data_IF_524211310630
#
_entry.id   IF_524211310630
#
_cell.length_a   1.000
_cell.length_b   1.000
_cell.length_c   1.000
_cell.angle_alpha   90.00
_cell.angle_beta   90.00
_cell.angle_gamma   90.00
#
_symmetry.space_group_name_H-M   'P 1'
#
loop_
_entity.id
_entity.type
_entity.pdbx_description
1 polymer ?
#
# COMPACT_ATOMS: atom_id res chain seq x y z
N UNK A 1 39.48 -75.32 -6.06
CA UNK A 1 38.96 -75.88 -7.21
C UNK A 1 37.45 -74.26 -7.63
N UNK A 2 38.11 -73.49 -8.75
CA UNK A 2 37.22 -72.51 -8.53
C UNK A 2 35.85 -72.78 -9.11
N UNK A 3 34.36 -72.33 -8.76
CA UNK A 3 33.55 -72.04 -9.79
C UNK A 3 32.21 -71.68 -8.83
N UNK A 4 31.99 -70.10 -8.98
CA UNK A 4 31.24 -69.55 -10.21
C UNK A 4 30.29 -70.42 -10.70
N UNK A 5 29.46 -69.34 -11.20
CA UNK A 5 27.77 -69.67 -11.41
C UNK A 5 26.98 -69.86 -10.64
N UNK A 6 25.49 -69.07 -10.48
CA UNK A 6 25.13 -68.23 -11.29
C UNK A 6 24.09 -67.38 -10.86
N UNK A 7 24.08 -65.77 -10.70
CA UNK A 7 22.80 -64.85 -10.13
C UNK A 7 22.09 -64.61 -11.37
N UNK A 8 20.96 -65.08 -12.26
CA UNK A 8 19.90 -64.74 -13.39
C UNK A 8 19.62 -63.50 -12.67
N UNK A 9 20.21 -62.23 -12.99
CA UNK A 9 19.94 -61.41 -12.61
C UNK A 9 18.81 -60.67 -14.48
N UNK A 10 17.33 -60.56 -14.45
CA UNK A 10 16.68 -60.38 -15.64
C UNK A 10 17.07 -59.10 -15.80
N UNK A 11 17.47 -58.62 -17.53
CA UNK A 11 18.01 -57.92 -17.87
C UNK A 11 16.14 -56.58 -18.02
N UNK A 12 16.00 -55.61 -17.44
CA UNK A 12 15.32 -54.74 -17.85
C UNK A 12 15.13 -54.46 -19.43
N UNK A 13 14.50 -54.67 -20.59
CA UNK A 13 14.21 -54.06 -21.66
C UNK A 13 13.79 -52.75 -21.08
N UNK A 14 14.91 -51.95 -21.71
CA UNK A 14 14.36 -50.52 -22.51
C UNK A 14 13.74 -49.92 -23.14
N UNK A 15 13.00 -49.49 -23.21
CA UNK A 15 11.70 -49.09 -24.25
C UNK A 15 12.44 -47.91 -24.78
N UNK A 16 12.85 -47.95 -26.19
CA UNK A 16 13.71 -47.40 -27.06
C UNK A 16 12.56 -45.74 -27.47
N UNK A 17 12.76 -44.79 -26.92
CA UNK A 17 12.44 -43.71 -27.25
C UNK A 17 12.66 -42.78 -28.67
N UNK A 18 12.10 -43.61 -29.43
CA UNK A 18 13.06 -42.61 -30.89
C UNK A 18 12.43 -41.21 -30.69
N UNK A 19 13.18 -40.57 -30.29
CA UNK A 19 12.93 -39.07 -30.78
C UNK A 19 13.11 -39.07 -31.99
N UNK A 20 11.77 -39.06 -32.53
CA UNK A 20 12.06 -37.92 -33.77
C UNK A 20 12.97 -36.46 -33.79
N UNK A 21 13.70 -36.71 -34.30
CA UNK A 21 14.90 -35.19 -34.97
C UNK A 21 14.45 -34.52 -35.93
N UNK A 22 13.35 -33.63 -35.19
CA UNK A 22 12.91 -32.54 -35.69
C UNK A 22 13.60 -31.36 -35.08
N UNK A 23 14.41 -30.76 -36.00
CA UNK A 23 15.57 -29.71 -36.13
C UNK A 23 15.92 -29.32 -34.32
N UNK A 24 16.95 -29.89 -33.61
CA UNK A 24 17.50 -28.66 -32.66
C UNK A 24 18.24 -27.94 -32.93
N UNK A 25 17.26 -26.70 -31.73
CA UNK A 25 18.09 -24.95 -31.82
C UNK A 25 19.63 -25.45 -31.27
N UNK A 26 20.17 -24.21 -32.37
CA UNK A 26 21.78 -24.17 -32.58
C UNK A 26 21.87 -23.27 -31.38
N UNK A 27 23.26 -23.67 -30.54
CA UNK A 27 23.84 -22.96 -29.19
C UNK A 27 23.95 -21.54 -29.36
N UNK A 28 24.04 -20.92 -31.08
CA UNK A 28 24.06 -19.69 -30.80
C UNK A 28 22.55 -18.60 -31.15
N UNK A 29 21.33 -19.65 -31.33
CA UNK A 29 20.44 -18.98 -31.36
C UNK A 29 19.58 -18.97 -30.15
N UNK A 30 20.05 -19.85 -29.04
CA UNK A 30 20.32 -19.65 -27.84
C UNK A 30 20.92 -19.08 -26.97
N UNK A 31 21.56 -18.52 -27.37
CA UNK A 31 23.20 -17.06 -26.64
C UNK A 31 22.25 -16.14 -27.05
N UNK A 32 21.60 -15.63 -28.26
CA UNK A 32 21.50 -14.92 -28.67
C UNK A 32 20.27 -14.11 -28.09
N UNK A 33 19.09 -15.25 -27.42
CA UNK A 33 18.06 -15.12 -26.85
C UNK A 33 18.28 -14.54 -25.75
N UNK A 34 18.95 -15.22 -24.18
CA UNK A 34 19.33 -14.38 -23.70
C UNK A 34 19.78 -13.26 -23.42
N UNK A 35 20.75 -12.84 -24.38
CA UNK A 35 21.41 -11.90 -24.40
C UNK A 35 20.38 -10.46 -24.64
N UNK A 36 19.28 -10.63 -25.55
CA UNK A 36 18.23 -9.96 -25.57
C UNK A 36 17.63 -9.63 -24.92
N UNK A 37 16.97 -10.82 -23.75
CA UNK A 37 16.71 -11.06 -22.93
C UNK A 37 16.95 -10.20 -21.94
N UNK A 38 18.70 -9.98 -21.89
CA UNK A 38 19.43 -9.60 -20.90
C UNK A 38 18.99 -7.81 -20.77
N UNK A 39 19.18 -7.26 -22.28
CA UNK A 39 18.98 -5.85 -22.40
C UNK A 39 18.13 -5.64 -22.21
N UNK A 40 16.73 -6.33 -22.82
CA UNK A 40 14.85 -5.81 -22.67
C UNK A 40 15.11 -6.03 -20.90
N UNK A 41 15.57 -6.80 -19.89
CA UNK A 41 15.28 -7.13 -18.58
C UNK A 41 15.97 -5.52 -18.29
N UNK A 42 16.96 -5.33 -18.30
CA UNK A 42 17.41 -3.97 -17.21
C UNK A 42 16.86 -2.63 -17.87
N UNK A 43 15.94 -2.32 -18.97
CA UNK A 43 15.64 -0.87 -19.27
C UNK A 43 13.81 -1.07 -18.03
N UNK A 44 13.66 -1.83 -18.30
CA UNK A 44 12.21 -2.13 -17.31
C UNK A 44 12.65 -2.01 -16.03
N UNK A 45 13.44 -2.52 -15.82
CA UNK A 45 13.84 -2.65 -13.97
C UNK A 45 13.60 -1.40 -13.44
N UNK A 46 14.31 -0.24 -14.30
CA UNK A 46 14.80 1.36 -14.05
C UNK A 46 13.17 1.77 -13.92
N UNK A 47 12.58 1.49 -14.63
CA UNK A 47 11.00 2.31 -14.79
C UNK A 47 9.87 1.94 -13.62
N UNK A 48 10.25 0.56 -12.42
CA UNK A 48 9.04 0.42 -12.00
C UNK A 48 9.15 0.87 -10.46
N UNK A 49 10.45 0.96 -10.17
CA UNK A 49 11.09 1.84 -8.67
C UNK A 49 10.32 3.04 -8.66
N UNK A 50 10.09 4.05 -8.86
CA UNK A 50 9.64 4.91 -8.51
C UNK A 50 8.07 5.50 -9.23
N UNK A 51 7.50 4.70 -9.27
CA UNK A 51 6.00 4.53 -10.16
C UNK A 51 4.94 4.34 -8.69
N UNK A 52 5.25 2.85 -8.03
CA UNK A 52 4.80 2.52 -7.18
C UNK A 52 4.37 3.43 -5.44
N UNK A 53 5.35 4.18 -5.39
CA UNK A 53 5.20 5.66 -4.33
C UNK A 53 4.30 6.21 -4.31
N UNK A 54 3.98 6.47 -5.52
CA UNK A 54 3.08 7.70 -6.43
C UNK A 54 1.72 7.03 -6.06
N UNK A 55 1.38 5.92 -7.10
CA UNK A 55 0.50 4.87 -7.01
C UNK A 55 -0.39 4.70 -5.71
N UNK A 56 0.43 4.54 -4.87
CA UNK A 56 0.08 4.86 -3.14
C UNK A 56 -0.30 5.78 -2.67
N UNK A 57 0.15 6.88 -2.98
CA UNK A 57 -0.37 8.32 -2.62
C UNK A 57 -1.36 8.55 -3.35
N UNK A 58 -1.60 8.21 -4.28
CA UNK A 58 -3.34 8.80 -5.19
C UNK A 58 -4.08 8.07 -4.39
N UNK A 59 -3.54 6.73 -4.17
CA UNK A 59 -4.94 5.85 -3.23
C UNK A 59 -4.87 6.79 -1.81
N UNK A 60 -3.71 7.05 -1.58
CA UNK A 60 -4.14 7.62 -0.05
C UNK A 60 -4.82 8.82 0.00
N UNK A 61 -4.86 9.43 -0.93
CA UNK A 61 -5.34 11.15 -0.91
C UNK A 61 -6.73 10.80 -1.41
N UNK A 62 -7.25 9.52 -2.21
CA UNK A 62 -8.14 8.77 -2.62
C UNK A 62 -9.22 8.82 -1.10
N UNK A 63 -8.59 7.95 -0.11
CA UNK A 63 -8.95 7.13 1.08
C UNK A 63 -9.16 8.49 1.92
N UNK A 64 -8.52 9.68 2.14
CA UNK A 64 -8.62 10.72 2.72
C UNK A 64 -9.74 11.23 2.26
N UNK A 65 -10.15 11.50 1.11
CA UNK A 65 -11.11 12.60 0.76
C UNK A 65 -12.40 11.27 0.50
N UNK A 66 -12.43 10.68 0.59
CA UNK A 66 -13.31 9.48 1.44
C UNK A 66 -14.16 9.29 2.50
N UNK A 67 -12.71 9.63 3.42
CA UNK A 67 -13.25 9.57 4.89
C UNK A 67 -14.06 11.30 4.92
N UNK A 68 -12.92 12.32 4.34
CA UNK A 68 -13.91 14.10 4.78
C UNK A 68 -15.30 13.39 4.26
N UNK A 69 -15.68 13.20 2.91
CA UNK A 69 -17.20 13.04 2.76
C UNK A 69 -17.84 12.10 3.38
N UNK A 70 -17.51 11.09 3.77
CA UNK A 70 -18.29 10.07 4.99
C UNK A 70 -18.29 11.39 6.26
N UNK A 71 -17.42 11.51 6.62
CA UNK A 71 -17.61 12.70 8.16
C UNK A 71 -18.31 13.48 7.74
N UNK A 72 -18.32 14.39 6.88
CA UNK A 72 -19.62 15.63 6.00
C UNK A 72 -20.98 14.93 6.52
N UNK A 73 -20.95 13.48 5.47
CA UNK A 73 -22.47 13.25 5.18
C UNK A 73 -23.17 12.69 6.79
N UNK A 74 -22.38 12.24 7.38
CA UNK A 74 -23.34 11.73 8.82
C UNK A 74 -23.00 12.96 9.36
N UNK A 75 -22.57 13.68 9.43
CA UNK A 75 -22.69 15.24 10.24
C UNK A 75 -23.94 15.95 9.35
N UNK A 76 -24.08 15.62 8.64
CA UNK A 76 -25.64 16.16 8.09
C UNK A 76 -26.62 15.65 8.59
N UNK A 77 -26.50 14.09 8.91
CA UNK A 77 -27.59 13.36 9.28
C UNK A 77 -27.51 13.78 11.28
N UNK A 78 -27.34 14.60 11.67
CA UNK A 78 -27.03 14.54 13.15
C UNK A 78 -28.03 15.97 13.58
N UNK A 79 -28.75 15.85 14.62
CA UNK A 79 -29.11 17.33 15.46
C UNK A 79 -28.38 17.92 16.46
N UNK A 80 -27.61 18.83 16.18
CA UNK A 80 -26.40 19.88 16.06
C UNK A 80 -25.81 19.37 16.79
N UNK A 81 -24.32 19.75 16.71
CA UNK A 81 -23.39 19.33 17.74
C UNK A 81 -22.17 18.57 17.35
N UNK A 82 -22.06 17.59 16.02
CA UNK A 82 -21.59 16.39 15.55
C UNK A 82 -21.54 15.43 15.94
N UNK A 83 -21.51 14.25 15.36
CA UNK A 83 -21.49 12.89 15.92
C UNK A 83 -19.80 12.92 16.61
N UNK A 84 -19.59 11.63 18.01
CA UNK A 84 -18.68 11.33 18.36
C UNK A 84 -18.20 10.30 17.24
N UNK A 85 -16.95 10.09 16.58
CA UNK A 85 -16.53 9.07 16.31
C UNK A 85 -16.43 7.67 17.67
N UNK A 86 -16.66 6.52 17.87
CA UNK A 86 -16.33 5.66 18.49
C UNK A 86 -14.91 5.08 18.53
N UNK A 87 -14.27 4.75 19.39
CA UNK A 87 -13.09 4.18 19.51
C UNK A 87 -11.62 4.99 18.89
N UNK A 88 -12.18 6.03 18.94
CA UNK A 88 -10.71 7.04 18.75
C UNK A 88 -10.67 7.85 20.10
N UNK A 89 -10.01 7.00 21.24
CA UNK A 89 -10.00 7.59 22.52
C UNK A 89 -8.96 8.08 22.84
N UNK A 90 -8.07 7.98 21.97
CA UNK A 90 -6.61 8.69 22.25
C UNK A 90 -6.27 10.08 20.96
N UNK A 91 -5.22 10.97 21.53
CA UNK A 91 -4.69 12.27 20.18
C UNK A 91 -4.14 11.11 19.09
N UNK A 92 -4.43 11.26 18.02
CA UNK A 92 -4.08 10.58 16.99
C UNK A 92 -3.81 9.30 16.67
N UNK A 93 -5.23 8.74 17.51
CA UNK A 93 -5.84 7.38 17.03
C UNK A 93 -5.63 6.91 15.42
N UNK A 94 -5.57 5.56 15.67
CA UNK A 94 -5.19 5.20 14.38
C UNK A 94 -6.77 5.00 13.20
N UNK A 95 -7.04 5.50 12.39
CA UNK A 95 -8.22 5.41 11.79
C UNK A 95 -8.66 4.10 11.81
N UNK A 96 -8.39 2.83 11.59
CA UNK A 96 -8.34 1.48 12.05
C UNK A 96 -9.16 1.46 13.55
N UNK A 97 -8.95 1.94 14.26
CA UNK A 97 -9.52 1.50 15.59
C UNK A 97 -10.71 2.46 15.95
N UNK A 98 -11.03 3.68 15.04
CA UNK A 98 -12.24 4.22 15.09
C UNK A 98 -13.49 3.55 14.29
N UNK A 99 -14.23 3.66 14.94
CA UNK A 99 -15.54 2.96 14.34
C UNK A 99 -16.57 4.87 14.28
N UNK A 100 -17.57 4.28 12.92
CA UNK A 100 -17.65 5.33 12.83
C UNK A 100 -19.41 5.46 13.66
N UNK A 101 -19.83 6.76 13.80
CA UNK A 101 -20.61 7.20 14.83
C UNK A 101 -22.27 6.32 14.06
N UNK A 102 -22.21 6.51 12.62
CA UNK A 102 -23.29 5.83 11.98
C UNK A 102 -22.94 5.26 10.29
N UNK A 103 -23.88 4.39 10.12
CA UNK A 103 -23.98 3.13 8.94
C UNK A 103 -22.93 3.29 8.19
N UNK A 104 -22.38 4.44 7.57
CA UNK A 104 -22.23 5.39 6.21
C UNK A 104 -20.27 5.44 6.20
N UNK A 105 -19.85 5.82 7.71
CA UNK A 105 -18.09 5.79 8.02
C UNK A 105 -17.43 4.67 8.50
N UNK A 106 -17.63 3.73 7.52
CA UNK A 106 -16.87 2.53 7.76
C UNK A 106 -15.18 2.63 7.85
N UNK A 107 -14.91 3.00 8.78
CA UNK A 107 -13.10 3.72 8.47
C UNK A 107 -12.52 2.24 8.94
N UNK A 108 -13.20 1.25 9.33
CA UNK A 108 -12.40 -0.14 10.16
C UNK A 108 -11.76 -0.68 8.77
N UNK A 109 -11.82 -0.63 7.31
CA UNK A 109 -11.03 -0.63 6.09
C UNK A 109 -10.32 0.42 5.54
N UNK A 110 -9.97 1.42 6.01
CA UNK A 110 -8.94 2.42 5.29
C UNK A 110 -7.97 2.44 6.08
N UNK A 111 -7.31 1.72 5.52
CA UNK A 111 -5.90 0.93 6.09
C UNK A 111 -4.50 1.61 5.27
N UNK A 112 -3.98 2.18 5.70
CA UNK A 112 -2.44 2.59 4.63
C UNK A 112 -2.10 1.14 3.88
N UNK A 113 -1.44 2.03 2.99
CA UNK A 113 -1.45 0.47 1.65
C UNK A 113 -0.13 -0.18 1.94
N UNK A 114 0.68 0.54 2.72
CA UNK A 114 2.05 0.16 3.65
C UNK A 114 1.92 -0.40 5.08
N UNK A 115 0.61 -0.50 5.40
CA UNK A 115 0.32 -0.46 6.32
C UNK A 115 0.80 -0.74 7.94
N UNK A 116 2.37 0.62 7.98
CA UNK A 116 3.23 0.90 9.20
C UNK A 116 2.39 0.79 10.36
N UNK A 117 3.25 0.77 10.92
CA UNK A 117 3.17 -0.08 12.50
C UNK A 117 2.52 1.57 13.61
N UNK A 118 3.00 2.75 12.95
CA UNK A 118 2.95 3.81 14.13
C UNK A 118 1.81 4.56 13.14
N UNK A 119 0.93 5.20 13.83
CA UNK A 119 0.03 6.22 13.54
C UNK A 119 0.50 7.78 13.50
N UNK A 120 0.29 8.37 12.63
CA UNK A 120 0.66 9.45 12.14
C UNK A 120 0.17 10.85 13.36
N UNK A 121 1.65 11.62 14.06
CA UNK A 121 1.52 12.23 15.66
C UNK A 121 2.02 13.64 14.88
N UNK A 122 1.95 14.24 15.85
CA UNK A 122 2.45 16.17 15.77
C UNK A 122 3.45 16.02 15.68
N UNK A 123 4.17 16.43 14.13
CA UNK A 123 5.42 16.66 13.86
C UNK A 123 6.59 15.37 13.08
N UNK A 124 5.20 14.05 13.13
CA UNK A 124 5.74 13.06 12.65
C UNK A 124 6.35 13.42 11.48
N UNK A 125 8.19 12.93 11.42
CA UNK A 125 8.76 12.95 10.37
C UNK A 125 9.17 11.51 10.40
N UNK A 126 8.69 10.47 10.22
CA UNK A 126 8.74 8.93 9.93
C UNK A 126 7.52 8.50 9.31
N UNK A 127 7.57 7.50 8.47
CA UNK A 127 6.48 7.17 7.41
C UNK A 127 5.28 6.02 8.98
N UNK A 128 4.29 6.76 8.58
CA UNK A 128 2.95 6.50 9.32
C UNK A 128 1.94 5.93 8.44
N UNK A 129 1.03 5.50 9.50
CA UNK A 129 -0.64 5.12 9.13
C UNK A 129 -1.54 6.52 9.56
N UNK A 130 -2.33 6.45 8.68
CA UNK A 130 -3.88 7.25 9.01
C UNK A 130 -3.99 7.64 10.71
N UNK A 131 -4.21 8.32 10.96
CA UNK A 131 -4.54 8.67 12.70
C UNK A 131 -5.25 10.24 12.36
N UNK A 132 -6.49 10.00 13.29
CA UNK A 132 -7.39 11.02 13.57
C UNK A 132 -7.44 11.64 15.12
N UNK A 133 -7.61 12.76 15.17
CA UNK A 133 -7.59 13.59 16.32
C UNK A 133 -8.89 14.50 16.43
N UNK A 134 -9.12 15.73 17.68
CA UNK A 134 -9.85 16.58 17.21
C UNK A 134 -8.91 17.58 16.16
N UNK A 135 -9.61 18.24 16.12
CA UNK A 135 -8.76 19.92 15.62
C UNK A 135 -7.64 20.45 15.93
N UNK A 136 -7.65 20.23 17.74
CA UNK A 136 -6.76 20.76 18.75
C UNK A 136 -6.03 19.50 19.21
N UNK A 137 -5.98 18.30 18.17
CA UNK A 137 -5.01 17.59 17.97
C UNK A 137 -5.44 16.72 19.93
N UNK A 138 -6.34 16.57 19.67
CA UNK A 138 -7.14 15.71 21.64
C UNK A 138 -7.89 14.15 21.02
N UNK A 139 -7.97 13.37 21.57
CA UNK A 139 -8.68 12.14 22.00
C UNK A 139 -10.75 12.73 21.41
N UNK A 140 -11.30 12.37 21.06
CA UNK A 140 -12.70 12.13 21.51
C UNK A 140 -13.36 13.02 19.65
N UNK A 141 -12.63 12.94 18.92
CA UNK A 141 -13.03 13.43 17.44
C UNK A 141 -14.40 12.92 17.12
N UNK A 142 -14.57 14.16 16.33
CA UNK A 142 -16.29 14.44 15.92
C UNK A 142 -16.31 14.52 14.72
N UNK A 143 -17.60 14.36 13.98
CA UNK A 143 -17.45 14.37 12.69
C UNK A 143 -17.42 15.71 11.75
N UNK A 144 -17.65 17.24 12.89
CA UNK A 144 -17.62 18.50 12.82
C UNK A 144 -16.07 18.64 13.36
N UNK A 145 -15.53 17.77 14.34
CA UNK A 145 -14.41 18.39 14.88
C UNK A 145 -13.41 17.44 14.65
N UNK A 146 -12.39 17.35 13.65
CA UNK A 146 -11.16 16.25 13.80
C UNK A 146 -10.49 16.98 12.34
N UNK A 147 -9.22 16.42 12.52
CA UNK A 147 -7.88 16.21 11.92
C UNK A 147 -7.43 15.14 11.67
N UNK A 148 -7.32 14.54 10.76
CA UNK A 148 -7.09 13.39 9.81
C UNK A 148 -5.67 13.66 9.36
N UNK A 149 -4.80 12.79 9.94
CA UNK A 149 -2.87 12.80 9.67
C UNK A 149 -2.48 11.54 8.92
N UNK A 150 -1.82 11.99 7.77
CA UNK A 150 -1.16 10.58 6.82
C UNK A 150 0.17 11.14 6.26
N UNK A 151 0.75 9.87 6.10
CA UNK A 151 2.24 9.79 5.29
C UNK A 151 1.88 10.10 3.97
N UNK A 152 2.72 10.92 2.69
CA UNK A 152 2.86 10.83 1.36
C UNK A 152 4.37 10.27 1.25
N UNK A 153 5.18 9.55 0.44
CA UNK A 153 5.96 8.66 0.54
C UNK A 153 7.26 9.29 -0.87
N UNK A 154 6.33 9.85 -1.61
CA UNK A 154 6.16 11.10 -2.96
C UNK A 154 5.88 12.29 -2.90
N UNK A 155 6.43 13.03 -1.99
CA UNK A 155 5.71 14.29 -2.11
C UNK A 155 5.74 15.27 -3.00
N UNK A 156 6.68 14.75 -3.66
CA UNK A 156 7.50 15.72 -5.08
C UNK A 156 6.38 16.38 -5.68
N UNK A 157 6.00 17.53 -5.53
CA UNK A 157 5.60 18.42 -6.68
C UNK A 157 5.29 18.09 -7.95
N UNK A 158 3.72 17.74 -7.80
CA UNK A 158 2.74 17.85 -8.64
C UNK A 158 1.43 17.05 -8.15
N UNK A 159 1.26 16.60 -6.74
CA UNK A 159 -0.41 16.30 -6.69
C UNK A 159 -1.02 17.51 -6.82
N UNK A 160 -2.38 16.75 -7.57
CA UNK A 160 -2.98 18.36 -7.32
C UNK A 160 -3.95 18.71 -6.40
N UNK A 161 -4.19 19.78 -5.17
CA UNK A 161 -4.26 19.62 -4.15
C UNK A 161 -4.27 19.27 -2.96
N UNK A 162 -2.77 19.19 -3.27
CA UNK A 162 -1.84 18.96 -1.69
C UNK A 162 -0.59 20.38 -2.23
N UNK A 163 -0.85 20.67 -0.53
CA UNK A 163 -0.18 21.94 -0.53
C UNK A 163 1.63 21.93 -0.41
N UNK A 164 2.14 22.06 -1.12
CA UNK A 164 3.69 21.95 -1.40
C UNK A 164 4.38 21.55 0.57
N UNK A 165 4.58 20.66 0.75
CA UNK A 165 5.31 19.94 2.27
C UNK A 165 6.67 20.19 2.02
N UNK A 166 7.56 19.69 3.18
CA UNK A 166 8.83 19.47 3.13
C UNK A 166 8.69 17.78 2.94
N UNK A 167 9.76 17.30 1.88
CA UNK A 167 10.06 15.71 2.09
C UNK A 167 10.06 15.51 3.24
N UNK A 168 9.62 14.19 4.18
CA UNK A 168 9.68 13.50 5.45
C UNK A 168 8.57 13.85 6.00
N UNK A 169 7.98 14.46 5.90
CA UNK A 169 6.59 14.99 6.79
C UNK A 169 5.30 14.54 6.33
N UNK A 170 4.32 14.17 7.89
CA UNK A 170 3.15 13.98 7.79
C UNK A 170 2.35 14.87 6.89
N UNK A 171 0.78 14.74 6.50
CA UNK A 171 0.44 16.06 5.61
C UNK A 171 -1.30 15.80 6.77
N UNK A 172 -1.88 16.44 6.45
CA UNK A 172 -2.75 16.92 7.39
C UNK A 172 -4.08 17.36 6.60
N UNK A 173 -5.42 17.30 7.12
CA UNK A 173 -6.93 18.12 6.75
C UNK A 173 -7.67 18.01 7.88
N UNK A 174 -8.42 19.00 7.96
CA UNK A 174 -9.05 19.24 9.57
C UNK A 174 -10.71 20.03 8.85
N UNK A 175 -11.59 19.30 10.00
CA UNK A 175 -12.97 20.13 9.76
C UNK A 175 -12.91 21.25 9.33
N UNK A 176 -11.83 22.07 10.29
CA UNK A 176 -11.67 23.70 9.83
C UNK A 176 -11.32 24.01 8.64
N UNK A 177 -10.03 23.40 7.80
CA UNK A 177 -9.62 23.37 6.57
C UNK A 177 -9.63 22.04 5.71
N UNK A 178 -10.49 22.15 5.14
CA UNK A 178 -10.44 21.12 3.99
C UNK A 178 -9.71 20.49 2.55
N UNK A 179 -8.53 21.64 2.81
CA UNK A 179 -7.14 21.76 2.00
C UNK A 179 -6.16 20.61 2.68
N UNK A 180 -5.39 20.06 1.67
CA UNK A 180 -3.99 19.32 2.28
C UNK A 180 -3.29 19.85 2.60
N UNK A 181 -2.46 20.08 4.10
CA UNK A 181 -1.14 21.04 4.34
C UNK A 181 -0.54 19.98 4.98
N UNK A 182 0.74 20.69 4.72
CA UNK A 182 1.68 20.16 5.39
C UNK A 182 1.82 20.14 6.52
N UNK A 183 2.62 18.48 7.49
CA UNK A 183 2.30 18.68 9.05
C UNK A 183 0.78 18.43 9.48
N UNK A 184 1.46 17.28 10.62
CA UNK A 184 0.38 17.25 11.67
C UNK A 184 1.40 18.04 12.53
#
# INVERSE_FOLDING_TARGET
MYNFFHTHIPILKTKDYGLKTNGGFTLIELLIVVAIIGILSSVIFVTISNTRPRARDARRLAEVKQMQLALALDETSSATGGIALGGCTSAYAAVSSCTSPSNIAGFNGVVDPNNYATACGNGATTECKYSISTAAEAAGAKTNNYKICFWLEDPGSSIPGVAAGSAGAAYSVSSTNQNIVAGC
#
